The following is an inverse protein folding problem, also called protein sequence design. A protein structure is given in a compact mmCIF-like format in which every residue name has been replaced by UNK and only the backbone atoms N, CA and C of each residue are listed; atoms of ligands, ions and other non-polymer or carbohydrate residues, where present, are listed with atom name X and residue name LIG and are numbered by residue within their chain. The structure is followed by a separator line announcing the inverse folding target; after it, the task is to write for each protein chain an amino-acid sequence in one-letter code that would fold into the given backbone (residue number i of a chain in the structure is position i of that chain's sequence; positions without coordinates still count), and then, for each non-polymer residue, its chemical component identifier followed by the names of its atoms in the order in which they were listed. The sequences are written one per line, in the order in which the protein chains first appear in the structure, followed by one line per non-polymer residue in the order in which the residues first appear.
data_IF_192954372411
#
_entry.id   IF_192954372411
#
_cell.length_a   1.000
_cell.length_b   1.000
_cell.length_c   1.000
_cell.angle_alpha   90.00
_cell.angle_beta   90.00
_cell.angle_gamma   90.00
#
_symmetry.space_group_name_H-M   'P 1'
#
loop_
_entity.id
_entity.type
_entity.pdbx_description
1 polymer ?
#
# COMPACT_ATOMS: atom_id res chain seq x y z
N UNK A 1 36.46 -32.31 7.47
CA UNK A 1 35.51 -30.76 7.14
C UNK A 1 34.51 -30.96 6.70
N UNK A 2 32.84 -31.00 7.76
CA UNK A 2 31.74 -30.38 6.97
C UNK A 2 31.34 -29.31 6.23
N UNK A 3 31.25 -29.19 5.35
CA UNK A 3 30.36 -28.22 4.92
C UNK A 3 29.34 -27.33 5.36
N UNK A 4 29.19 -26.42 5.87
CA UNK A 4 27.89 -25.63 6.67
C UNK A 4 27.31 -25.82 5.07
N UNK A 5 26.16 -26.71 5.06
CA UNK A 5 24.99 -26.13 4.41
C UNK A 5 24.15 -25.12 4.03
N UNK A 6 24.64 -24.30 3.03
CA UNK A 6 24.27 -23.37 2.44
C UNK A 6 22.44 -23.30 2.59
N UNK A 7 21.82 -23.25 3.84
CA UNK A 7 20.38 -22.76 3.86
C UNK A 7 20.23 -21.98 3.02
N UNK A 8 19.65 -22.10 2.17
CA UNK A 8 18.81 -20.73 0.87
C UNK A 8 17.73 -20.13 1.85
N UNK A 9 17.73 -19.13 2.05
CA UNK A 9 16.25 -18.53 3.08
C UNK A 9 15.39 -18.95 2.30
N UNK A 10 14.25 -18.86 3.30
CA UNK A 10 13.20 -19.05 2.56
C UNK A 10 12.58 -17.60 2.59
N UNK A 11 12.22 -17.06 1.60
CA UNK A 11 11.15 -16.24 1.25
C UNK A 11 9.68 -16.70 1.40
N UNK A 12 9.17 -15.60 1.56
CA UNK A 12 7.80 -15.19 1.45
C UNK A 12 7.39 -15.56 -0.02
N UNK A 13 5.89 -15.89 -0.48
CA UNK A 13 5.19 -15.59 -1.46
C UNK A 13 3.35 -14.58 -1.29
N UNK A 14 4.03 -13.16 -0.85
CA UNK A 14 3.26 -12.06 -0.41
C UNK A 14 2.07 -12.21 -0.95
N UNK A 15 0.50 -12.33 -0.24
CA UNK A 15 -0.26 -12.21 -0.46
C UNK A 15 -1.07 -10.76 0.45
N UNK A 16 -2.14 -10.35 -0.51
CA UNK A 16 -2.66 -9.53 -0.40
C UNK A 16 -3.24 -9.38 1.65
N UNK A 17 -3.52 -10.38 1.91
CA UNK A 17 -3.66 -10.47 3.54
C UNK A 17 -2.76 -10.37 4.43
N UNK A 18 -1.36 -10.57 3.31
CA UNK A 18 -0.04 -9.77 4.55
C UNK A 18 0.24 -8.79 4.77
N UNK A 19 -0.57 -7.78 3.95
CA UNK A 19 -0.11 -6.51 4.24
C UNK A 19 -1.33 -5.82 4.92
N UNK A 20 -1.10 -4.68 5.55
CA UNK A 20 -1.90 -3.35 6.55
C UNK A 20 -1.38 -2.66 5.70
N UNK A 21 -2.93 -1.56 4.50
CA UNK A 21 -2.49 -0.45 4.20
C UNK A 21 -3.17 0.86 5.16
N UNK A 22 -2.73 2.01 5.38
CA UNK A 22 -3.13 3.07 6.38
C UNK A 22 -3.00 4.28 5.31
N UNK A 23 -3.90 5.23 5.03
CA UNK A 23 -3.67 6.09 4.35
C UNK A 23 -3.24 7.62 5.50
N UNK A 24 -2.09 8.12 5.15
CA UNK A 24 -1.85 9.46 5.71
C UNK A 24 -2.39 10.59 4.89
N UNK A 25 -3.44 11.48 5.38
CA UNK A 25 -3.82 12.90 5.17
C UNK A 25 -2.23 13.95 5.32
N UNK A 26 -2.01 14.43 4.12
CA UNK A 26 -0.85 15.33 3.73
C UNK A 26 -1.46 16.71 3.55
N UNK A 27 -2.49 16.64 2.96
CA UNK A 27 -3.02 17.69 2.96
C UNK A 27 -4.87 17.74 2.85
N UNK A 28 -5.36 18.67 3.27
CA UNK A 28 -6.92 19.04 3.40
C UNK A 28 -7.41 19.98 3.14
N UNK A 29 -8.04 20.72 2.10
CA UNK A 29 -9.26 21.50 1.92
C UNK A 29 -10.34 21.75 2.14
N UNK A 30 -11.34 22.09 2.75
CA UNK A 30 -12.26 22.32 3.13
C UNK A 30 -13.24 23.32 1.98
N UNK A 31 -14.32 23.37 2.23
CA UNK A 31 -15.21 24.13 1.58
C UNK A 31 -16.64 23.70 1.80
N UNK A 32 -16.58 23.91 3.14
CA UNK A 32 -17.93 23.99 3.98
C UNK A 32 -18.81 22.36 3.67
N UNK A 33 -20.14 22.73 3.51
CA UNK A 33 -21.18 21.50 2.49
C UNK A 33 -20.57 21.13 1.28
N UNK A 34 -19.65 21.91 0.68
CA UNK A 34 -19.43 21.12 -0.48
C UNK A 34 -18.19 20.01 -0.82
N UNK A 35 -17.69 19.68 0.34
CA UNK A 35 -17.29 18.73 1.02
C UNK A 35 -15.02 19.30 0.86
N UNK A 36 -14.17 18.11 0.65
CA UNK A 36 -12.67 18.74 0.90
C UNK A 36 -12.15 17.70 -0.02
N UNK A 37 -11.39 18.89 -0.68
CA UNK A 37 -10.08 18.19 -1.39
C UNK A 37 -9.05 17.61 0.05
N UNK A 38 -8.30 16.36 -0.55
CA UNK A 38 -7.47 15.71 0.31
C UNK A 38 -6.61 15.41 -0.92
N UNK A 39 -5.06 15.41 0.36
CA UNK A 39 -4.22 14.21 -1.00
C UNK A 39 -3.68 13.43 0.32
N UNK A 40 -3.49 12.29 0.11
CA UNK A 40 -3.25 11.03 0.66
C UNK A 40 -1.71 10.11 0.48
N UNK A 41 -0.87 9.98 1.54
CA UNK A 41 -0.14 8.60 0.83
C UNK A 41 -0.33 7.62 1.63
N UNK A 42 0.13 6.68 0.90
CA UNK A 42 0.26 5.20 1.28
C UNK A 42 0.81 4.95 2.74
N UNK A 43 0.57 4.63 3.46
CA UNK A 43 1.38 3.45 4.40
C UNK A 43 1.26 2.15 4.86
N UNK A 44 1.87 1.59 3.68
CA UNK A 44 2.06 -0.52 4.20
C UNK A 44 2.73 -0.94 5.23
N UNK A 45 2.20 -1.65 5.86
CA UNK A 45 3.22 -2.67 6.61
C UNK A 45 2.94 -4.18 6.22
N UNK A 46 3.62 -4.33 6.44
CA UNK A 46 3.89 -6.27 5.99
C UNK A 46 4.15 -7.02 7.45
N UNK A 47 3.00 -7.76 7.63
CA UNK A 47 2.85 -8.52 8.45
C UNK A 47 3.12 -10.21 8.71
N UNK A 48 3.76 -10.84 7.35
CA UNK A 48 3.90 -12.01 6.95
C UNK A 48 4.56 -12.49 8.03
N UNK A 49 5.42 -13.48 8.33
CA UNK A 49 6.18 -14.19 8.79
C UNK A 49 7.54 -14.48 8.27
N UNK A 50 7.18 -14.87 7.18
CA UNK A 50 9.07 -14.86 6.28
C UNK A 50 8.85 -13.59 5.93
N UNK A 51 10.23 -13.55 5.77
CA UNK A 51 10.74 -11.88 4.80
C UNK A 51 10.33 -11.85 3.08
N UNK A 52 10.26 -10.71 2.98
CA UNK A 52 9.91 -10.67 1.36
C UNK A 52 11.59 -11.18 0.97
N UNK A 53 11.49 -11.50 -0.22
CA UNK A 53 12.47 -11.68 -0.66
C UNK A 53 13.08 -10.09 -1.41
N UNK A 54 14.52 -10.26 -1.14
CA UNK A 54 14.99 -8.72 -1.83
C UNK A 54 15.35 -8.36 -2.98
N UNK A 55 15.30 -9.73 -3.82
CA UNK A 55 15.58 -9.43 -5.14
C UNK A 55 14.50 -9.72 -6.44
N UNK A 56 13.32 -9.80 -5.55
CA UNK A 56 12.09 -9.65 -6.26
C UNK A 56 11.53 -7.93 -6.17
N UNK A 57 11.04 -7.20 -7.22
CA UNK A 57 9.83 -6.50 -7.08
C UNK A 57 8.41 -7.01 -7.05
N UNK A 58 7.59 -6.22 -6.32
CA UNK A 58 6.37 -6.59 -6.02
C UNK A 58 5.22 -5.45 -6.42
N UNK A 59 4.48 -5.08 -7.01
CA UNK A 59 3.68 -4.52 -7.36
C UNK A 59 2.37 -4.44 -6.30
N UNK A 60 1.75 -4.09 -5.83
CA UNK A 60 0.54 -4.13 -4.77
C UNK A 60 -0.40 -3.12 -5.29
N UNK A 61 -1.21 -3.59 -5.54
CA UNK A 61 -2.73 -2.93 -6.00
C UNK A 61 -3.51 -2.82 -4.44
N UNK A 62 -4.35 -1.33 -4.28
CA UNK A 62 -4.69 -1.39 -3.45
C UNK A 62 -6.15 -0.39 -4.14
N UNK A 63 -6.95 -0.06 -3.07
CA UNK A 63 -8.46 0.04 -3.37
C UNK A 63 -8.34 1.25 -1.75
N UNK A 64 -8.50 2.46 -2.71
CA UNK A 64 -8.93 4.37 -1.55
C UNK A 64 -10.07 3.86 -1.75
N UNK A 65 -11.24 3.98 -0.63
CA UNK A 65 -12.61 4.33 -0.47
C UNK A 65 -12.78 5.49 0.30
N UNK A 66 -14.00 6.48 0.26
CA UNK A 66 -13.62 7.83 0.82
C UNK A 66 -13.87 9.06 -0.14
N UNK A 67 -13.28 8.69 -1.61
CA UNK A 67 -13.46 9.84 -2.73
C UNK A 67 -15.14 9.46 -3.17
N UNK A 68 -15.48 10.66 -3.40
CA UNK A 68 -17.41 11.16 -3.72
C UNK A 68 -17.66 10.31 -4.96
N UNK A 69 -16.40 10.42 -5.99
CA UNK A 69 -16.53 9.52 -7.22
C UNK A 69 -16.53 7.85 -7.03
N UNK A 70 -16.65 7.37 -6.01
CA UNK A 70 -16.30 6.03 -6.02
C UNK A 70 -15.25 5.53 -5.35
N UNK A 71 -14.73 4.58 -5.43
CA UNK A 71 -13.51 3.80 -4.90
C UNK A 71 -12.33 4.10 -6.19
N UNK A 72 -11.32 4.58 -5.74
CA UNK A 72 -10.06 4.61 -6.18
C UNK A 72 -9.09 3.66 -6.33
N UNK A 73 -8.30 3.52 -7.35
CA UNK A 73 -7.62 1.77 -7.29
C UNK A 73 -6.47 2.80 -7.76
N UNK A 74 -5.42 2.20 -7.19
CA UNK A 74 -3.95 2.92 -7.08
C UNK A 74 -2.60 1.41 -6.53
N UNK A 75 -1.36 1.55 -7.26
CA UNK A 75 -0.54 0.69 -7.43
C UNK A 75 0.73 1.43 -6.73
N UNK A 76 1.07 0.63 -5.60
CA UNK A 76 2.78 0.76 -5.27
C UNK A 76 3.70 -0.14 -5.48
N UNK A 77 5.17 0.42 -5.61
CA UNK A 77 5.86 -0.74 -6.41
C UNK A 77 6.77 -0.76 -5.01
N UNK A 78 6.75 -2.37 -4.04
CA UNK A 78 7.83 -2.62 -3.44
C UNK A 78 8.76 -3.15 -4.04
N UNK A 79 9.97 -2.83 -3.85
CA UNK A 79 11.54 -3.42 -4.21
C UNK A 79 12.44 -3.82 -2.69
N UNK A 80 13.37 -4.27 -3.26
CA UNK A 80 14.51 -4.37 -1.85
C UNK A 80 13.75 -5.12 -0.65
N UNK A 81 12.58 -5.74 -0.51
CA UNK A 81 11.58 -6.03 0.38
C UNK A 81 11.16 -4.86 1.45
N UNK A 82 11.87 -3.68 0.96
CA UNK A 82 11.71 -2.74 2.38
C UNK A 82 11.49 -1.48 1.44
N UNK A 83 12.05 -0.95 -0.10
CA UNK A 83 11.71 0.43 -0.63
C UNK A 83 10.50 0.28 -0.94
N UNK A 84 9.76 1.68 -0.60
CA UNK A 84 8.66 1.53 -1.24
C UNK A 84 8.63 3.31 -2.21
N UNK A 85 8.09 2.73 -3.54
CA UNK A 85 7.58 3.78 -4.32
C UNK A 85 6.30 3.96 -4.64
N UNK A 86 5.72 5.12 -4.63
CA UNK A 86 4.40 5.19 -4.74
C UNK A 86 4.22 7.33 -4.99
N UNK A 87 2.59 7.32 -5.60
CA UNK A 87 2.65 8.70 -6.09
C UNK A 87 1.56 9.04 -4.84
N UNK A 88 1.52 10.29 -4.21
CA UNK A 88 -0.03 10.57 -3.68
C UNK A 88 -1.11 10.68 -4.31
N UNK A 89 -2.14 10.54 -4.11
CA UNK A 89 -3.09 10.34 -4.14
C UNK A 89 -4.28 11.51 -4.07
N UNK A 90 -4.64 12.21 -4.77
CA UNK A 90 -5.64 14.00 -4.52
C UNK A 90 -7.31 13.23 -4.73
N UNK A 91 -8.04 13.10 -3.67
CA UNK A 91 -9.44 13.08 -3.80
C UNK A 91 -10.40 14.24 -3.30
N UNK A 92 -11.75 13.84 -3.44
CA UNK A 92 -12.36 14.53 -3.24
C UNK A 92 -13.73 14.09 -2.40
N UNK A 93 -13.67 14.38 -0.98
CA UNK A 93 -14.68 13.70 -0.04
C UNK A 93 -15.92 14.76 0.00
N UNK A 94 -17.24 13.82 -0.19
CA UNK A 94 -18.48 14.57 0.26
C UNK A 94 -18.41 15.16 1.37
N UNK A 95 -17.39 15.12 2.23
CA UNK A 95 -17.33 16.00 3.33
C UNK A 95 -16.33 15.76 4.28
N UNK A 96 -16.04 16.59 5.50
CA UNK A 96 -14.94 16.92 6.40
C UNK A 96 -14.81 15.56 7.34
N UNK A 97 -15.93 15.06 7.41
CA UNK A 97 -16.41 13.71 8.07
C UNK A 97 -16.20 12.31 7.50
N UNK A 98 -16.18 12.24 6.13
CA UNK A 98 -15.77 11.52 5.22
C UNK A 98 -14.86 10.71 5.58
N UNK A 99 -14.49 8.85 5.82
CA UNK A 99 -13.44 8.35 6.28
C UNK A 99 -12.80 7.71 5.00
N UNK A 100 -11.78 8.17 5.09
CA UNK A 100 -10.39 7.40 3.82
C UNK A 100 -10.00 6.19 4.11
N UNK A 101 -10.08 5.46 3.57
CA UNK A 101 -9.36 3.80 3.95
C UNK A 101 -8.88 3.30 2.67
N UNK A 102 -7.45 2.41 3.04
CA UNK A 102 -7.02 1.62 1.97
C UNK A 102 -7.37 0.44 2.46
N UNK A 103 -7.12 -0.63 0.97
CA UNK A 103 -7.35 -1.72 1.56
C UNK A 103 -6.25 -2.33 -0.19
N UNK A 104 -5.39 -3.22 0.38
CA UNK A 104 -4.73 -4.08 -0.44
C UNK A 104 -5.64 -5.07 -1.01
N UNK A 105 -5.63 -4.98 -2.53
CA UNK A 105 -6.42 -6.09 -3.21
C UNK A 105 -5.76 -7.29 -3.85
N UNK A 106 -4.82 -6.94 -4.31
CA UNK A 106 -3.22 -7.91 -4.93
C UNK A 106 -2.41 -7.52 -4.94
N UNK A 107 -1.17 -8.54 -5.27
CA UNK A 107 0.27 -8.49 -5.24
C UNK A 107 0.58 -8.92 -5.95
N UNK A 108 1.53 -8.68 -7.14
CA UNK A 108 1.80 -9.48 -8.51
C UNK A 108 3.49 -8.94 -8.35
N UNK A 109 4.25 -10.23 -8.36
CA UNK A 109 5.68 -10.39 -8.64
C UNK A 109 5.92 -9.64 -10.28
N UNK A 110 6.87 -8.72 -10.13
CA UNK A 110 7.47 -8.18 -11.30
C UNK A 110 9.03 -8.96 -11.62
N UNK A 111 9.40 -9.28 -12.46
CA UNK A 111 10.54 -9.85 -12.97
C UNK A 111 11.54 -8.47 -13.72
#
# INVERSE_FOLDING_TARGET
MSDPATETPAYADPRPSDFTMKLTIKRKHCFGSAGCNVDVEPDLSYEGILPIDPDKTYEITYQISGDESGPVIETISLTDGTSMEYYPSSLSTAGSGTKITGKVTDVAETN
#
